data_IF_736838793895
#
_entry.id   IF_736838793895
#
_cell.length_a   1.000
_cell.length_b   1.000
_cell.length_c   1.000
_cell.angle_alpha   90.00
_cell.angle_beta   90.00
_cell.angle_gamma   90.00
#
_symmetry.space_group_name_H-M   'P 1'
#
loop_
_entity.id
_entity.type
_entity.pdbx_description
1 polymer ?
#
# COMPACT_ATOMS: atom_id res chain seq x y z
N UNK A 1 -14.42 13.76 44.66
CA UNK A 1 -14.22 13.56 43.52
C UNK A 1 -12.82 12.60 42.66
N UNK A 2 -11.76 13.75 43.09
CA UNK A 2 -10.82 13.28 42.33
C UNK A 2 -9.49 12.71 42.95
N UNK A 3 -9.59 11.74 44.29
CA UNK A 3 -9.11 10.60 45.06
C UNK A 3 -9.95 9.68 44.14
N UNK A 4 -11.05 8.65 44.20
CA UNK A 4 -11.62 7.80 43.67
C UNK A 4 -11.03 7.81 42.05
N UNK A 5 -10.63 8.38 41.26
CA UNK A 5 -10.51 8.69 40.06
C UNK A 5 -8.77 8.35 40.01
N UNK A 6 -7.90 8.55 40.82
CA UNK A 6 -6.57 8.33 40.65
C UNK A 6 -6.43 6.61 41.38
N UNK A 7 -7.47 6.29 42.30
CA UNK A 7 -7.69 4.69 43.01
C UNK A 7 -8.02 3.94 41.79
N UNK A 8 -8.95 4.30 40.65
CA UNK A 8 -9.37 3.65 39.24
C UNK A 8 -8.37 3.40 38.61
N UNK A 9 -7.38 4.58 38.44
CA UNK A 9 -6.18 4.29 37.38
C UNK A 9 -5.02 3.74 38.06
N UNK A 10 -4.37 3.48 39.20
CA UNK A 10 -3.91 2.66 39.39
C UNK A 10 -4.06 1.67 39.79
N UNK A 11 -5.64 0.87 39.65
CA UNK A 11 -5.74 -0.20 39.59
C UNK A 11 -5.74 -0.99 38.37
N UNK A 12 -6.20 -0.32 37.24
CA UNK A 12 -5.99 -0.78 35.66
C UNK A 12 -4.48 -0.22 35.55
N UNK A 13 -3.46 0.15 35.67
CA UNK A 13 -2.45 -0.07 35.67
C UNK A 13 -1.71 -0.95 36.51
N UNK A 14 -2.20 -1.80 37.25
CA UNK A 14 -2.00 -2.86 38.50
C UNK A 14 -2.23 -4.22 37.27
N UNK A 15 -3.62 -4.07 36.78
CA UNK A 15 -4.12 -5.10 35.87
C UNK A 15 -3.43 -5.27 34.43
N UNK A 16 -2.56 -3.98 34.05
CA UNK A 16 -2.46 -4.04 32.97
C UNK A 16 -0.25 -5.05 33.27
N UNK A 17 0.07 -4.66 34.33
CA UNK A 17 1.74 -5.32 34.63
C UNK A 17 1.37 -6.84 35.00
N UNK A 18 -0.02 -7.14 35.31
CA UNK A 18 0.19 -8.75 35.57
C UNK A 18 -0.03 -9.52 34.39
N UNK A 19 -0.89 -9.15 33.14
CA UNK A 19 -0.96 -9.57 32.22
C UNK A 19 0.08 -9.46 30.95
N UNK A 20 1.11 -8.58 30.94
CA UNK A 20 2.58 -8.37 30.53
C UNK A 20 3.30 -10.09 30.95
N UNK A 21 3.30 -9.82 32.31
CA UNK A 21 4.18 -10.76 33.30
C UNK A 21 3.55 -12.49 32.98
N UNK A 22 2.68 -12.83 32.28
CA UNK A 22 1.92 -13.68 31.72
C UNK A 22 2.39 -14.35 30.72
N UNK A 23 2.43 -13.69 29.68
CA UNK A 23 3.07 -14.09 28.19
C UNK A 23 4.82 -13.98 28.07
N UNK A 24 5.35 -13.69 29.25
CA UNK A 24 7.10 -14.24 29.10
C UNK A 24 7.43 -15.12 29.44
N UNK A 25 6.19 -16.23 30.04
CA UNK A 25 6.58 -17.47 30.69
C UNK A 25 6.20 -18.74 30.06
N UNK A 26 5.64 -18.54 28.93
CA UNK A 26 5.94 -20.22 27.95
C UNK A 26 6.52 -20.53 26.35
N UNK A 27 8.02 -19.83 26.50
CA UNK A 27 8.92 -20.21 25.68
C UNK A 27 9.98 -20.88 25.99
N UNK A 28 10.07 -22.13 27.11
CA UNK A 28 11.64 -22.49 27.54
C UNK A 28 10.71 -24.29 27.09
N UNK A 29 12.02 -24.87 26.40
CA UNK A 29 12.15 -26.51 26.58
C UNK A 29 11.23 -27.34 25.67
N UNK A 30 11.99 -27.91 24.74
CA UNK A 30 12.04 -29.22 24.03
C UNK A 30 13.28 -29.47 23.49
N UNK A 31 14.06 -30.73 23.54
CA UNK A 31 15.19 -31.16 23.03
C UNK A 31 15.48 -32.07 22.09
N UNK A 32 16.36 -32.44 21.53
CA UNK A 32 16.99 -33.66 20.99
C UNK A 32 16.70 -33.47 19.44
N UNK A 33 18.35 -33.97 18.85
CA UNK A 33 18.53 -34.66 17.52
C UNK A 33 19.08 -35.84 17.90
N UNK A 34 19.35 -36.75 16.71
CA UNK A 34 20.89 -37.47 17.04
C UNK A 34 21.01 -37.20 15.51
N UNK A 35 22.18 -36.94 14.96
CA UNK A 35 22.69 -37.49 13.73
C UNK A 35 23.18 -38.80 13.36
N UNK A 36 24.47 -38.51 12.71
CA UNK A 36 25.45 -39.59 11.97
C UNK A 36 24.17 -40.14 10.54
N UNK A 37 25.33 -40.91 9.64
CA UNK A 37 26.48 -40.58 9.10
C UNK A 37 26.32 -40.71 7.82
N UNK A 38 27.05 -39.99 6.60
CA UNK A 38 28.09 -40.11 6.07
C UNK A 38 28.22 -40.77 4.63
N UNK A 39 28.20 -40.82 3.39
CA UNK A 39 28.69 -41.29 2.65
C UNK A 39 29.04 -40.80 0.93
N UNK A 40 30.65 -40.91 0.66
CA UNK A 40 30.92 -39.73 -0.36
C UNK A 40 30.42 -40.87 -1.51
N UNK A 41 30.18 -40.29 -2.70
CA UNK A 41 30.09 -40.46 -3.93
C UNK A 41 30.06 -40.08 -4.87
N UNK A 42 30.96 -39.93 -6.29
CA UNK A 42 31.21 -39.42 -7.50
C UNK A 42 30.34 -38.89 -8.47
N UNK A 43 30.62 -37.55 -8.66
CA UNK A 43 30.47 -37.18 -9.94
C UNK A 43 29.98 -38.22 -10.88
N UNK A 44 28.42 -37.29 -11.70
CA UNK A 44 28.09 -37.85 -12.92
C UNK A 44 27.02 -36.50 -13.30
N UNK A 45 27.92 -35.43 -14.51
CA UNK A 45 27.05 -34.19 -14.89
C UNK A 45 25.84 -35.24 -15.53
N UNK A 46 24.38 -34.78 -15.16
CA UNK A 46 23.55 -34.66 -15.88
C UNK A 46 22.71 -33.18 -15.98
N UNK A 47 22.62 -32.79 -17.17
CA UNK A 47 22.01 -31.42 -18.29
C UNK A 47 21.04 -30.81 -17.53
N UNK A 48 20.89 -29.66 -17.22
CA UNK A 48 19.39 -29.06 -17.17
C UNK A 48 18.44 -29.00 -17.86
N UNK A 49 16.81 -29.08 -17.20
CA UNK A 49 16.15 -29.28 -18.10
C UNK A 49 15.66 -27.71 -19.17
N UNK A 50 16.29 -27.10 -19.17
CA UNK A 50 16.40 -25.91 -20.03
C UNK A 50 16.82 -25.67 -21.36
N UNK A 51 16.91 -26.90 -22.49
CA UNK A 51 17.32 -26.65 -23.19
C UNK A 51 16.58 -27.41 -24.54
N UNK A 52 15.05 -27.37 -24.63
CA UNK A 52 14.91 -27.51 -25.93
C UNK A 52 13.96 -26.57 -26.69
N UNK A 53 15.01 -25.54 -27.55
CA UNK A 53 14.32 -24.68 -28.81
C UNK A 53 13.60 -25.39 -29.60
N UNK A 54 11.91 -25.51 -29.09
CA UNK A 54 11.13 -26.09 -30.58
C UNK A 54 10.78 -24.64 -31.66
N UNK A 55 11.27 -24.58 -32.33
CA UNK A 55 10.30 -23.63 -33.52
C UNK A 55 9.11 -23.79 -34.24
N UNK A 56 8.00 -23.20 -33.53
CA UNK A 56 7.16 -22.82 -34.92
C UNK A 56 6.28 -23.98 -34.86
N UNK A 57 4.66 -23.43 -34.54
CA UNK A 57 3.66 -23.05 -35.76
C UNK A 57 2.72 -22.03 -34.79
N UNK A 58 2.50 -20.97 -35.06
CA UNK A 58 1.89 -19.93 -34.45
C UNK A 58 0.72 -20.21 -35.22
N UNK A 59 -0.18 -20.73 -34.94
CA UNK A 59 -2.04 -19.99 -35.49
C UNK A 59 -2.05 -18.63 -35.65
N UNK A 60 -2.23 -18.05 -36.68
CA UNK A 60 -2.41 -16.36 -36.59
C UNK A 60 -3.42 -15.94 -35.30
N UNK A 61 -3.50 -15.47 -34.67
CA UNK A 61 -4.01 -14.60 -33.90
C UNK A 61 -4.07 -13.25 -34.38
N UNK A 62 -5.28 -13.24 -35.32
CA UNK A 62 -5.74 -11.68 -36.14
C UNK A 62 -5.42 -10.69 -35.10
N UNK A 63 -4.35 -9.99 -35.58
CA UNK A 63 -4.25 -8.16 -35.35
C UNK A 63 -5.42 -7.80 -34.36
N UNK A 64 -6.08 -7.61 -34.88
CA UNK A 64 -7.57 -7.44 -34.75
C UNK A 64 -8.09 -7.22 -33.17
N UNK A 65 -7.49 -8.25 -32.09
CA UNK A 65 -8.25 -8.46 -30.95
C UNK A 65 -7.38 -7.96 -30.18
N UNK A 66 -6.26 -7.79 -30.27
CA UNK A 66 -5.56 -7.33 -29.13
C UNK A 66 -5.53 -5.69 -29.12
N UNK A 67 -5.74 -4.92 -30.71
CA UNK A 67 -5.60 -3.94 -30.56
C UNK A 67 -7.66 -3.24 -30.37
N UNK A 68 -8.23 -4.35 -30.46
CA UNK A 68 -9.37 -4.15 -30.36
C UNK A 68 -9.74 -4.16 -28.11
N UNK A 69 -9.08 -4.58 -27.92
CA UNK A 69 -8.88 -5.04 -26.60
C UNK A 69 -8.15 -3.62 -25.46
N UNK A 70 -7.26 -2.95 -26.65
CA UNK A 70 -6.34 -1.87 -26.69
C UNK A 70 -7.33 -0.38 -26.73
N UNK A 71 -8.34 -0.37 -28.07
CA UNK A 71 -9.51 0.77 -28.36
C UNK A 71 -10.28 0.51 -26.89
N UNK A 72 -10.59 -0.74 -26.75
CA UNK A 72 -11.57 -0.40 -25.54
C UNK A 72 -10.96 -0.43 -24.22
N UNK A 73 -10.02 -0.58 -23.88
CA UNK A 73 -9.39 0.07 -23.09
C UNK A 73 -8.90 1.90 -22.71
N UNK A 74 -8.69 2.17 -24.09
CA UNK A 74 -8.73 3.92 -24.54
C UNK A 74 -9.80 4.43 -24.39
N UNK A 75 -11.31 3.56 -24.51
CA UNK A 75 -12.62 4.11 -24.79
C UNK A 75 -13.03 3.96 -23.26
N UNK A 76 -12.64 3.06 -22.82
CA UNK A 76 -13.08 2.73 -20.78
C UNK A 76 -12.62 4.03 -19.85
N UNK A 77 -11.64 4.21 -20.44
CA UNK A 77 -10.74 4.91 -19.75
C UNK A 77 -10.78 6.71 -19.75
N UNK A 78 -11.86 6.72 -20.33
CA UNK A 78 -12.68 8.24 -19.48
C UNK A 78 -13.36 7.74 -18.20
N UNK A 79 -12.91 7.93 -17.08
CA UNK A 79 -13.60 8.29 -15.66
C UNK A 79 -13.84 9.49 -15.64
N UNK A 80 -12.94 10.41 -16.59
CA UNK A 80 -13.37 11.67 -16.00
C UNK A 80 -14.41 13.23 -16.78
N UNK A 81 -15.54 12.25 -16.80
CA UNK A 81 -16.23 13.80 -16.89
C UNK A 81 -16.74 13.89 -15.82
N UNK A 82 -16.77 13.67 -14.64
CA UNK A 82 -17.07 14.32 -13.38
C UNK A 82 -15.94 14.66 -12.57
N UNK A 83 -14.37 14.27 -13.18
CA UNK A 83 -13.46 14.80 -12.36
C UNK A 83 -12.72 16.11 -12.88
N UNK A 84 -13.29 16.96 -13.99
CA UNK A 84 -13.21 18.01 -14.79
C UNK A 84 -13.32 19.23 -14.04
N UNK A 85 -14.69 19.23 -13.65
CA UNK A 85 -15.73 20.09 -13.26
C UNK A 85 -16.15 20.62 -11.83
N UNK A 86 -15.62 21.89 -11.44
CA UNK A 86 -16.03 22.42 -10.17
C UNK A 86 -15.41 22.33 -8.86
N UNK A 87 -14.14 22.34 -8.77
CA UNK A 87 -13.41 22.64 -7.38
C UNK A 87 -12.86 23.45 -7.75
N UNK A 88 -12.86 24.98 -7.37
CA UNK A 88 -12.35 26.04 -7.34
C UNK A 88 -10.78 25.89 -7.11
N UNK A 89 -9.49 25.95 -7.43
CA UNK A 89 -8.30 26.13 -7.01
C UNK A 89 -8.62 26.24 -5.56
N UNK A 90 -8.34 25.71 -4.70
CA UNK A 90 -7.94 26.45 -3.34
C UNK A 90 -7.14 27.36 -3.03
N UNK A 91 -7.58 28.47 -2.73
CA UNK A 91 -6.94 29.72 -3.15
C UNK A 91 -5.23 29.69 -2.25
N UNK A 92 -3.86 30.52 -3.22
CA UNK A 92 -2.87 30.34 -2.58
C UNK A 92 -2.83 30.98 -1.33
N UNK A 93 -2.68 29.80 -0.77
CA UNK A 93 -2.21 30.20 0.41
C UNK A 93 -0.53 30.57 0.72
N UNK A 94 -0.54 31.90 1.44
CA UNK A 94 0.66 31.58 2.06
C UNK A 94 1.79 30.48 2.20
N UNK A 95 2.64 30.62 2.08
CA UNK A 95 3.37 29.01 2.42
C UNK A 95 3.55 28.61 4.01
N UNK A 96 2.26 28.13 3.92
CA UNK A 96 2.01 27.49 5.07
C UNK A 96 2.74 25.98 5.44
N UNK A 97 4.09 26.38 6.44
CA UNK A 97 4.69 24.76 6.88
C UNK A 97 3.77 23.51 6.55
N UNK A 98 4.62 22.36 5.60
CA UNK A 98 3.78 21.19 6.16
C UNK A 98 3.13 20.94 7.42
N UNK A 99 3.62 20.84 8.53
CA UNK A 99 3.24 20.27 10.14
C UNK A 99 1.86 21.24 10.44
N UNK A 100 2.12 22.49 10.01
CA UNK A 100 0.60 23.17 10.23
C UNK A 100 -0.67 22.92 9.32
N UNK A 101 -0.20 22.54 7.84
CA UNK A 101 -1.40 22.21 7.47
C UNK A 101 -1.65 20.37 7.41
N UNK A 102 -0.78 20.01 7.99
CA UNK A 102 -1.25 18.83 8.66
C UNK A 102 -2.32 18.92 9.66
N UNK A 103 -2.02 19.92 10.60
CA UNK A 103 -2.34 20.25 11.91
C UNK A 103 -4.27 20.75 11.51
N UNK A 104 -4.01 21.49 10.52
CA UNK A 104 -5.36 22.27 10.00
C UNK A 104 -6.04 21.16 9.00
N UNK A 105 -5.55 20.10 8.64
CA UNK A 105 -5.97 19.21 7.57
C UNK A 105 -5.95 19.80 6.41
N UNK A 106 -5.50 20.89 5.97
CA UNK A 106 -5.46 21.58 4.34
C UNK A 106 -4.24 20.72 3.71
N UNK A 107 -3.45 19.80 4.58
CA UNK A 107 -2.34 19.22 3.79
C UNK A 107 -2.87 17.70 2.86
N UNK A 108 -3.02 17.84 1.41
CA UNK A 108 -3.25 16.80 0.47
C UNK A 108 -2.74 15.71 0.77
N UNK A 109 -3.26 14.52 0.70
CA UNK A 109 -2.44 12.89 0.91
C UNK A 109 -2.28 12.31 -0.12
N UNK A 110 -1.91 11.54 -0.74
CA UNK A 110 -1.66 10.60 -1.41
C UNK A 110 -1.29 9.08 -0.51
N UNK A 111 -2.17 8.02 -1.12
CA UNK A 111 -1.70 6.81 -0.69
C UNK A 111 -1.86 5.77 -2.07
N UNK A 112 -0.17 5.69 -2.02
CA UNK A 112 -0.32 4.29 -3.17
C UNK A 112 0.02 2.87 -2.78
N UNK A 113 -0.85 2.27 -3.90
CA UNK A 113 -1.34 0.81 -3.36
C UNK A 113 -2.63 0.62 -2.62
N UNK A 114 -3.48 0.24 -3.27
CA UNK A 114 -5.01 0.49 -2.41
C UNK A 114 -5.75 -1.11 -2.17
N UNK A 115 -4.53 -1.56 -1.44
CA UNK A 115 -4.50 -3.21 -0.69
C UNK A 115 -5.49 -3.33 0.40
N UNK A 116 -5.23 -4.00 1.04
CA UNK A 116 -5.27 -4.37 1.99
C UNK A 116 -5.12 -3.31 3.47
N UNK A 117 -3.86 -2.63 3.45
CA UNK A 117 -3.50 -1.34 4.20
C UNK A 117 -3.85 -0.56 3.80
N UNK A 118 -3.36 0.00 2.16
CA UNK A 118 -3.68 1.43 2.10
C UNK A 118 -4.96 2.01 1.79
N UNK A 119 -6.18 0.89 1.69
CA UNK A 119 -7.58 1.39 1.13
C UNK A 119 -8.37 1.86 2.55
N UNK A 120 -8.37 0.91 3.79
CA UNK A 120 -8.54 1.65 4.70
C UNK A 120 -7.69 2.79 5.39
N UNK A 121 -6.56 2.86 5.28
CA UNK A 121 -6.09 4.01 5.65
C UNK A 121 -6.41 5.18 5.46
N UNK A 122 -6.51 5.36 3.88
CA UNK A 122 -7.14 6.45 3.09
C UNK A 122 -8.74 6.61 3.92
N UNK A 123 -9.24 5.67 3.71
CA UNK A 123 -10.67 5.91 4.67
C UNK A 123 -10.39 6.38 5.40
N UNK A 124 -9.56 5.92 6.38
CA UNK A 124 -9.57 6.61 7.61
C UNK A 124 -9.20 8.06 7.92
N UNK A 125 -8.43 8.78 6.76
CA UNK A 125 -7.93 9.99 6.50
C UNK A 125 -9.15 10.72 6.01
N UNK A 126 -9.75 10.32 4.93
CA UNK A 126 -11.05 11.25 4.02
C UNK A 126 -12.06 11.45 5.40
N UNK A 127 -12.02 10.52 6.22
CA UNK A 127 -13.03 10.28 7.40
C UNK A 127 -12.58 11.23 8.52
N UNK A 128 -11.44 11.37 8.73
CA UNK A 128 -10.93 12.45 9.29
C UNK A 128 -10.86 14.05 8.87
N UNK A 129 -11.34 13.92 7.94
CA UNK A 129 -11.10 15.32 6.99
C UNK A 129 -10.27 15.52 6.00
N UNK A 130 -9.10 15.06 5.83
CA UNK A 130 -8.25 15.35 5.10
C UNK A 130 -8.54 14.78 3.25
N UNK A 131 -8.39 16.10 2.11
CA UNK A 131 -8.00 15.27 1.01
C UNK A 131 -7.24 13.94 0.62
N UNK A 132 -7.81 13.08 0.05
CA UNK A 132 -7.00 12.00 -0.01
C UNK A 132 -6.85 11.78 -1.22
N UNK A 133 -6.00 11.33 -2.50
CA UNK A 133 -5.67 10.97 -3.74
C UNK A 133 -5.57 9.53 -3.16
N UNK A 134 -6.13 8.56 -3.68
CA UNK A 134 -5.82 7.34 -3.73
C UNK A 134 -5.43 6.73 -5.41
N UNK A 135 -4.31 6.29 -4.92
CA UNK A 135 -3.25 5.64 -6.55
C UNK A 135 -3.01 3.82 -6.44
N UNK A 136 -3.15 3.34 -7.40
CA UNK A 136 -3.17 1.80 -7.57
C UNK A 136 -2.79 1.73 -8.99
N UNK A 137 -1.32 0.86 -9.07
CA UNK A 137 -1.20 0.40 -10.23
C UNK A 137 -1.92 -0.55 -11.36
N UNK A 138 -2.93 -1.33 -10.09
CA UNK A 138 -3.71 -2.24 -10.47
C UNK A 138 -5.04 -1.55 -10.93
N UNK A 139 -4.94 -1.46 -12.58
CA UNK A 139 -5.81 -0.86 -13.36
C UNK A 139 -7.13 -1.72 -13.01
N UNK A 140 -7.63 -2.91 -12.97
CA UNK A 140 -8.37 -3.76 -12.33
C UNK A 140 -9.40 -3.12 -10.88
N UNK A 141 -8.45 -3.15 -10.24
CA UNK A 141 -8.61 -2.47 -8.92
C UNK A 141 -9.87 -1.29 -8.78
N UNK A 142 -8.58 -0.39 -9.71
CA UNK A 142 -8.98 1.29 -9.76
C UNK A 142 -10.56 1.14 -10.69
N UNK A 143 -10.22 0.53 -11.34
CA UNK A 143 -11.95 0.08 -11.96
C UNK A 143 -12.96 -0.17 -11.05
N UNK A 144 -12.93 -1.12 -10.35
CA UNK A 144 -13.64 -1.81 -9.42
C UNK A 144 -14.15 -0.57 -8.68
N UNK A 145 -13.14 0.03 -7.75
CA UNK A 145 -13.32 0.89 -6.50
C UNK A 145 -14.29 2.41 -7.33
N UNK A 146 -13.99 2.24 -8.82
CA UNK A 146 -14.30 3.78 -9.29
C UNK A 146 -16.14 2.99 -9.24
N UNK A 147 -16.22 1.99 -9.82
CA UNK A 147 -17.66 1.49 -10.24
C UNK A 147 -18.42 1.49 -8.22
N UNK A 148 -17.89 1.88 -7.29
CA UNK A 148 -18.27 1.47 -5.80
C UNK A 148 -18.17 -0.24 -5.66
N UNK A 149 -17.29 -0.91 -6.05
CA UNK A 149 -17.76 -2.37 -6.19
C UNK A 149 -16.82 -2.85 -4.72
N UNK A 150 -16.91 -3.67 -3.90
CA UNK A 150 -17.03 -3.98 -2.13
C UNK A 150 -15.13 -4.50 -2.89
N UNK A 151 -13.95 -4.18 -3.42
CA UNK A 151 -13.08 -4.69 -3.39
C UNK A 151 -12.18 -5.52 -1.98
N UNK A 152 -12.32 -4.89 -1.19
CA UNK A 152 -12.08 -5.61 0.00
C UNK A 152 -13.21 -6.18 1.26
N UNK A 153 -13.84 -7.33 1.41
CA UNK A 153 -15.07 -7.86 2.08
C UNK A 153 -15.15 -7.23 3.41
N UNK A 154 -14.15 -7.10 4.52
CA UNK A 154 -13.70 -6.16 5.47
C UNK A 154 -14.09 -4.95 5.96
N UNK A 155 -13.88 -4.45 4.39
CA UNK A 155 -14.24 -2.60 4.86
C UNK A 155 -15.37 -3.01 5.99
N UNK A 156 -15.99 -1.93 6.43
CA UNK A 156 -17.11 -1.32 6.94
C UNK A 156 -17.82 -0.74 6.30
N UNK A 157 -19.20 -0.21 6.22
CA UNK A 157 -19.87 0.18 5.57
C UNK A 157 -19.83 2.08 5.84
N UNK A 158 -19.23 2.28 6.48
CA UNK A 158 -18.65 3.69 7.23
C UNK A 158 -17.24 4.17 6.08
N UNK A 159 -16.46 2.92 6.01
CA UNK A 159 -14.98 2.71 5.46
C UNK A 159 -15.62 3.07 3.54
N UNK A 160 -16.51 2.46 3.53
CA UNK A 160 -16.83 2.44 2.42
C UNK A 160 -17.67 3.85 1.78
N UNK A 161 -18.29 4.28 2.69
CA UNK A 161 -18.76 5.40 2.37
C UNK A 161 -17.71 6.94 2.10
N UNK A 162 -16.92 7.06 2.71
CA UNK A 162 -15.70 7.36 2.86
C UNK A 162 -15.17 7.70 1.64
N UNK A 163 -14.75 6.60 0.85
CA UNK A 163 -14.50 6.32 -0.02
C UNK A 163 -15.06 6.43 -1.89
N UNK A 164 -15.93 6.91 -1.31
CA UNK A 164 -16.77 7.43 -2.31
C UNK A 164 -16.15 8.40 -3.32
N UNK A 165 -16.21 8.63 -5.13
CA UNK A 165 -15.64 9.97 -4.98
C UNK A 165 -16.60 11.19 -4.85
N UNK A 166 -15.91 12.44 -4.85
CA UNK A 166 -16.28 13.09 -4.77
C UNK A 166 -16.45 13.59 -2.85
N UNK A 167 -16.19 12.50 -1.95
CA UNK A 167 -15.88 13.06 -0.54
C UNK A 167 -14.57 13.59 -0.34
N UNK A 168 -14.61 13.30 0.48
CA UNK A 168 -12.74 13.42 0.74
C UNK A 168 -12.19 12.97 0.22
N UNK A 169 -11.72 12.03 -0.85
CA UNK A 169 -11.10 10.98 -1.71
C UNK A 169 -11.36 10.94 -2.96
N UNK A 170 -10.53 10.64 -3.78
CA UNK A 170 -10.21 10.51 -5.05
C UNK A 170 -9.53 9.39 -5.63
N UNK A 171 -10.29 8.68 -6.53
CA UNK A 171 -9.14 7.62 -7.32
C UNK A 171 -8.58 8.52 -8.47
N UNK A 172 -6.98 8.53 -8.45
CA UNK A 172 -5.94 9.11 -9.10
C UNK A 172 -5.16 8.47 -10.01
N UNK A 173 -5.39 8.65 -11.35
CA UNK A 173 -4.22 8.05 -12.13
C UNK A 173 -3.85 8.86 -12.73
N UNK A 174 -4.08 10.67 -12.60
CA UNK A 174 -3.36 11.53 -13.48
C UNK A 174 -1.88 11.74 -12.43
N UNK A 175 -1.15 11.28 -13.09
CA UNK A 175 0.56 11.89 -13.00
C UNK A 175 0.19 13.50 -11.77
N UNK A 176 -0.49 14.28 -12.91
CA UNK A 176 0.11 15.72 -12.60
C UNK A 176 -0.69 16.30 -11.17
N UNK A 177 -2.22 15.84 -11.07
CA UNK A 177 -2.87 15.70 -10.14
C UNK A 177 -1.99 15.36 -8.77
N UNK A 178 -1.59 14.05 -9.00
CA UNK A 178 -0.84 13.43 -7.66
C UNK A 178 0.28 14.02 -7.10
N UNK A 179 0.94 15.33 -7.75
CA UNK A 179 1.91 16.70 -7.46
C UNK A 179 1.36 17.18 -6.61
N UNK A 180 0.00 17.50 -6.44
CA UNK A 180 -0.76 18.10 -5.30
C UNK A 180 -0.74 17.81 -3.90
N UNK A 181 -0.28 16.66 -3.99
CA UNK A 181 -0.37 15.55 -2.49
C UNK A 181 1.01 16.54 -1.74
N UNK A 182 0.98 16.65 -0.76
CA UNK A 182 1.91 17.19 0.25
C UNK A 182 2.76 15.74 1.23
N UNK A 183 2.13 14.90 0.98
CA UNK A 183 2.30 13.24 2.29
C UNK A 183 2.01 12.73 1.57
N UNK A 184 2.67 11.59 0.93
CA UNK A 184 2.80 10.34 0.56
C UNK A 184 2.97 9.37 1.05
N UNK A 185 1.75 8.40 1.40
CA UNK A 185 1.95 6.94 1.99
C UNK A 185 2.04 6.04 0.96
N UNK A 186 3.38 4.95 1.19
CA UNK A 186 3.80 3.78 0.21
C UNK A 186 3.46 2.50 1.17
N UNK A 187 2.17 1.96 0.53
CA UNK A 187 1.40 0.64 0.98
C UNK A 187 1.49 -0.49 0.10
N UNK A 188 2.51 -0.59 -0.32
CA UNK A 188 2.78 -1.39 -1.48
C UNK A 188 3.12 -2.60 -1.01
N UNK A 189 2.33 -4.01 -1.76
CA UNK A 189 2.46 -5.09 -1.27
C UNK A 189 4.59 -5.47 -1.41
N UNK A 190 4.58 -6.36 -0.31
CA UNK A 190 6.24 -7.05 0.06
C UNK A 190 5.92 -8.48 -0.09
N UNK A 191 5.92 -8.93 -0.62
CA UNK A 191 5.47 -10.51 -0.88
C UNK A 191 7.15 -11.28 -0.39
N UNK A 192 6.74 -12.39 0.81
CA UNK A 192 8.00 -13.02 1.14
C UNK A 192 8.54 -13.57 0.49
N UNK A 193 10.04 -13.95 -0.01
CA UNK A 193 10.25 -15.04 -0.84
C UNK A 193 10.50 -15.99 -0.32
N UNK A 194 11.44 -17.35 -1.12
CA UNK A 194 11.85 -18.32 -0.42
C UNK A 194 12.47 -18.25 0.54
N UNK A 195 13.21 -17.72 1.08
CA UNK A 195 13.75 -17.39 2.79
C UNK A 195 12.97 -16.38 3.66
N UNK A 196 11.87 -16.20 3.23
CA UNK A 196 10.93 -15.33 3.85
C UNK A 196 11.57 -13.80 4.06
N UNK A 197 12.37 -13.32 3.24
CA UNK A 197 12.79 -12.14 2.67
C UNK A 197 11.84 -11.32 2.41
N UNK A 198 11.41 -10.37 2.38
CA UNK A 198 10.32 -9.51 1.87
C UNK A 198 11.03 -9.09 0.33
N UNK A 199 10.33 -9.39 -0.54
CA UNK A 199 10.42 -8.78 -2.02
C UNK A 199 10.14 -6.87 -1.55
N UNK A 200 11.23 -5.96 -2.39
CA UNK A 200 11.65 -4.70 -2.09
C UNK A 200 10.86 -4.39 -3.14
N UNK A 201 10.70 -5.08 -4.86
CA UNK A 201 10.65 -4.70 -6.13
C UNK A 201 9.64 -3.56 -6.36
N UNK A 202 8.27 -3.53 -5.40
CA UNK A 202 7.25 -2.73 -5.58
C UNK A 202 7.45 -1.60 -4.80
N UNK A 203 8.24 -1.62 -3.34
CA UNK A 203 8.55 -0.27 -2.72
C UNK A 203 9.76 0.40 -3.44
N UNK A 204 10.52 0.17 -4.42
CA UNK A 204 11.50 0.34 -5.10
C UNK A 204 11.33 1.12 -5.93
N UNK A 205 10.02 0.88 -6.79
CA UNK A 205 9.09 1.27 -7.50
C UNK A 205 8.07 2.40 -7.42
N UNK A 206 7.64 2.01 -6.37
CA UNK A 206 6.64 3.14 -5.64
C UNK A 206 7.63 4.45 -5.90
N UNK A 207 8.59 4.48 -4.56
CA UNK A 207 9.83 5.20 -3.98
C UNK A 207 10.12 6.05 -5.13
N UNK A 208 10.49 5.54 -6.34
CA UNK A 208 11.07 6.00 -7.65
C UNK A 208 9.63 6.50 -8.44
N UNK A 209 8.80 6.17 -8.07
CA UNK A 209 7.36 6.91 -9.01
C UNK A 209 7.33 8.09 -7.79
N UNK A 210 7.12 7.77 -6.44
CA UNK A 210 6.76 9.24 -5.71
C UNK A 210 7.88 10.33 -5.81
N UNK A 211 9.25 9.84 -5.69
CA UNK A 211 10.07 10.65 -5.65
C UNK A 211 10.54 11.75 -6.91
N UNK A 212 9.63 11.16 -8.25
CA UNK A 212 9.69 12.06 -9.87
C UNK A 212 8.40 12.70 -9.42
N UNK A 213 7.68 12.81 -8.32
CA UNK A 213 6.37 13.74 -8.31
C UNK A 213 6.62 14.96 -6.96
N UNK A 214 7.86 14.53 -5.96
CA UNK A 214 7.91 15.46 -5.06
C UNK A 214 8.24 16.99 -5.76
N UNK A 215 7.62 17.77 -4.50
CA UNK A 215 7.93 19.03 -4.37
C UNK A 215 8.87 19.34 -2.87
N UNK A 216 9.41 20.59 -2.91
CA UNK A 216 10.35 20.68 -1.74
C UNK A 216 8.64 20.53 -0.52
N UNK A 217 9.54 20.32 1.07
CA UNK A 217 8.38 20.42 1.93
C UNK A 217 7.62 19.27 1.97
N UNK A 218 7.64 18.16 0.52
CA UNK A 218 6.82 16.70 0.91
C UNK A 218 7.30 16.02 2.07
N UNK A 219 6.30 15.30 2.56
CA UNK A 219 6.65 14.07 3.43
C UNK A 219 6.48 12.99 3.02
N UNK A 220 7.58 11.35 3.20
CA UNK A 220 7.12 10.11 2.42
C UNK A 220 7.28 9.44 3.10
N UNK A 221 6.43 8.43 3.75
CA UNK A 221 6.29 8.07 4.58
C UNK A 221 5.77 6.55 4.14
N UNK A 222 6.35 5.41 4.34
CA UNK A 222 6.77 3.99 4.72
C UNK A 222 6.08 3.32 5.33
N UNK A 223 4.92 2.70 4.91
CA UNK A 223 3.35 1.69 5.52
C UNK A 223 4.18 0.59 5.47
N UNK A 224 4.60 0.21 4.30
CA UNK A 224 4.56 -1.50 3.91
C UNK A 224 5.39 -2.11 4.90
N UNK A 225 5.38 -3.46 5.38
CA UNK A 225 5.99 -4.60 6.21
C UNK A 225 7.01 -4.67 5.76
N UNK A 226 8.42 -4.06 6.13
CA UNK A 226 9.92 -4.35 5.63
C UNK A 226 10.63 -4.62 6.81
N UNK A 227 12.29 -5.06 6.87
CA UNK A 227 13.19 -4.82 7.65
C UNK A 227 13.61 -3.90 7.96
N UNK A 228 14.43 -3.61 8.95
CA UNK A 228 15.03 -2.16 9.40
C UNK A 228 16.51 -1.36 8.71
N UNK A 229 16.29 -0.46 8.12
CA UNK A 229 16.99 0.05 7.43
C UNK A 229 16.56 0.20 5.82
N UNK A 230 15.32 -0.45 5.74
CA UNK A 230 14.76 -0.40 4.22
C UNK A 230 14.94 1.16 3.93
N UNK A 231 13.85 2.35 4.96
CA UNK A 231 13.80 3.34 4.55
C UNK A 231 15.43 4.47 4.28
N UNK A 232 16.56 3.91 4.52
CA UNK A 232 17.64 4.68 4.49
C UNK A 232 18.19 3.89 3.00
N UNK A 233 17.92 3.02 2.95
CA UNK A 233 18.81 1.86 1.99
C UNK A 233 18.10 1.78 0.48
N UNK A 234 16.87 2.09 0.78
CA UNK A 234 15.86 1.61 -0.31
C UNK A 234 15.14 2.51 -0.89
N UNK A 235 13.91 3.63 0.46
CA UNK A 235 13.18 4.45 -0.18
C UNK A 235 14.22 6.02 -0.18
#
# INVERSE_FOLDING_TARGET
>A
MRALERARRARRAARSARSARAAHARVRAAPGAPGRDGARGRRRGTRSPWSHRARISSPARSRTQEEARLSVVRRTLDPCARCSDNRAPRAARTPTLLPERILDRSAVLAVHGLGHVGLPLAAAFARAGYHVLGHDIDAARVAALARGEPVLPHLTPEQRSALRPGANFDLCGDRERLREASVHFLCVPTPLGLHREPDLSAVRAASAFVASLLRPEALVVLCSTTYPGTTREVV
#
